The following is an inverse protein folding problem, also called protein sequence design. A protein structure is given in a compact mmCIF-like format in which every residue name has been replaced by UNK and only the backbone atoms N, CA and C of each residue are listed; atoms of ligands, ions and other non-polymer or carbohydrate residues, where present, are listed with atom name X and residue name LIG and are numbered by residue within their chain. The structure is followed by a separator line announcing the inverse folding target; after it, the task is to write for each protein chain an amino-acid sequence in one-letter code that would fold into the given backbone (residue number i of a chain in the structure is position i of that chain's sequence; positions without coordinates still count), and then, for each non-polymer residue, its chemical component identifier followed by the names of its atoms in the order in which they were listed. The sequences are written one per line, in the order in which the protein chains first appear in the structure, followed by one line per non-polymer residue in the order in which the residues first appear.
data_IF_383549367436
#
_entry.id   IF_383549367436
#
_cell.length_a   1.000
_cell.length_b   1.000
_cell.length_c   1.000
_cell.angle_alpha   90.00
_cell.angle_beta   90.00
_cell.angle_gamma   90.00
#
_symmetry.space_group_name_H-M   'P 1'
#
loop_
_entity.id
_entity.type
_entity.pdbx_description
1 polymer ?
#
# COMPACT_ATOMS: atom_id res chain seq x y z
N UNK A 1 -3.70 -45.51 -4.48
CA UNK A 1 -2.07 -45.97 -3.73
C UNK A 1 -1.46 -45.60 -4.72
N UNK A 2 -1.12 -44.51 -4.71
CA UNK A 2 0.23 -43.03 -5.41
C UNK A 2 1.34 -42.09 -4.67
N UNK A 3 2.25 -42.88 -4.17
CA UNK A 3 3.02 -42.19 -3.69
C UNK A 3 3.43 -40.61 -3.64
N UNK A 4 3.47 -39.76 -2.90
CA UNK A 4 4.19 -38.51 -2.57
C UNK A 4 5.78 -38.59 -2.40
N UNK A 5 6.38 -38.08 -3.10
CA UNK A 5 7.69 -38.47 -3.26
C UNK A 5 8.23 -37.10 -1.73
N UNK A 6 9.12 -37.85 -0.87
CA UNK A 6 9.75 -37.48 0.32
C UNK A 6 10.91 -36.45 -0.22
N UNK A 7 10.13 -35.19 0.31
CA UNK A 7 11.42 -33.98 0.22
C UNK A 7 12.52 -33.78 1.40
N UNK A 8 13.79 -34.04 1.09
CA UNK A 8 14.82 -34.08 1.89
C UNK A 8 14.77 -32.56 2.11
N UNK A 9 14.88 -32.47 4.16
CA UNK A 9 15.61 -31.26 4.69
C UNK A 9 16.68 -30.82 4.27
N UNK A 10 16.75 -29.63 3.51
CA UNK A 10 18.23 -28.87 3.79
C UNK A 10 18.52 -28.15 5.45
N UNK A 11 19.45 -28.22 5.47
CA UNK A 11 20.91 -28.65 6.51
C UNK A 11 20.30 -26.48 6.87
N UNK A 12 20.58 -26.00 8.33
CA UNK A 12 20.35 -25.03 9.06
C UNK A 12 21.59 -24.43 8.57
N UNK A 13 21.77 -23.24 7.67
CA UNK A 13 22.16 -22.29 7.59
C UNK A 13 21.66 -21.01 8.59
N UNK A 14 22.44 -20.81 9.51
CA UNK A 14 21.92 -19.93 10.88
C UNK A 14 22.39 -18.33 10.20
N UNK A 15 21.86 -17.79 9.07
CA UNK A 15 21.84 -16.41 8.39
C UNK A 15 21.42 -15.61 9.92
N UNK A 16 22.49 -15.25 10.43
CA UNK A 16 22.69 -14.01 11.63
C UNK A 16 20.79 -12.99 10.89
N UNK A 17 19.73 -12.99 12.14
CA UNK A 17 18.49 -12.40 12.32
C UNK A 17 19.64 -11.16 12.67
N UNK A 18 19.89 -10.15 11.93
CA UNK A 18 20.19 -8.87 11.84
C UNK A 18 19.07 -7.85 11.98
N UNK A 19 18.33 -7.84 13.24
CA UNK A 19 17.21 -7.18 13.77
C UNK A 19 17.53 -5.69 12.90
N UNK A 20 16.98 -5.46 12.42
CA UNK A 20 16.75 -3.75 11.49
C UNK A 20 16.62 -3.17 12.71
N UNK A 21 18.03 -2.11 13.07
CA UNK A 21 18.20 -1.10 13.32
C UNK A 21 17.48 -0.13 12.76
N UNK A 22 16.52 -0.09 13.62
CA UNK A 22 15.87 1.47 13.56
C UNK A 22 16.59 2.49 13.27
N UNK A 23 16.95 3.18 12.32
CA UNK A 23 17.69 4.86 12.86
C UNK A 23 16.56 5.53 13.22
N UNK A 24 17.22 5.58 14.43
CA UNK A 24 17.07 6.83 15.24
C UNK A 24 17.79 7.97 15.15
N UNK A 25 17.14 8.99 13.94
CA UNK A 25 17.70 10.21 13.63
C UNK A 25 16.24 11.10 13.68
N UNK A 26 16.94 12.36 14.30
CA UNK A 26 15.90 13.39 14.93
C UNK A 26 15.24 14.20 13.97
N UNK A 27 13.97 14.47 13.73
CA UNK A 27 13.48 15.52 12.47
C UNK A 27 12.86 16.05 13.87
N UNK A 28 13.91 16.81 14.55
CA UNK A 28 14.13 17.81 15.79
C UNK A 28 14.33 19.37 14.51
N UNK A 29 12.82 19.61 14.54
CA UNK A 29 12.71 21.20 14.25
C UNK A 29 12.11 21.56 12.24
N UNK A 30 11.53 20.45 12.24
CA UNK A 30 10.39 20.77 11.13
C UNK A 30 9.31 21.33 11.38
N UNK A 31 8.64 22.58 11.34
CA UNK A 31 7.61 22.91 11.51
C UNK A 31 6.29 22.06 11.01
N UNK A 32 6.34 21.37 9.52
CA UNK A 32 5.86 20.87 8.48
C UNK A 32 6.31 19.70 7.96
N UNK A 33 5.78 18.51 8.11
CA UNK A 33 6.27 17.32 7.94
C UNK A 33 5.97 16.93 5.86
N UNK A 34 7.11 16.95 5.53
CA UNK A 34 6.83 17.30 3.36
C UNK A 34 6.61 15.51 3.15
N UNK A 35 5.81 15.08 2.87
CA UNK A 35 6.03 13.74 2.33
C UNK A 35 6.61 13.91 1.17
N UNK A 36 7.24 12.70 0.81
CA UNK A 36 8.19 12.23 0.11
C UNK A 36 10.04 12.90 0.22
N UNK A 37 10.26 14.17 1.15
CA UNK A 37 11.49 14.70 1.51
C UNK A 37 12.63 13.75 2.12
N UNK A 38 11.85 12.82 3.00
CA UNK A 38 12.71 11.71 3.44
C UNK A 38 11.71 10.92 3.93
N UNK A 39 12.75 9.58 5.23
CA UNK A 39 11.84 8.89 5.73
C UNK A 39 11.04 9.26 6.77
N UNK A 40 9.46 9.15 6.79
CA UNK A 40 8.63 9.37 7.74
C UNK A 40 8.71 8.17 8.98
N UNK A 41 8.84 8.81 10.37
CA UNK A 41 9.36 7.94 11.61
C UNK A 41 8.08 7.61 12.33
N UNK A 42 7.83 7.00 13.05
CA UNK A 42 6.47 6.55 14.11
C UNK A 42 6.39 7.61 14.90
N UNK A 43 7.67 8.56 15.42
CA UNK A 43 7.42 9.80 15.93
C UNK A 43 6.80 11.05 15.25
N UNK A 44 6.99 11.13 13.68
CA UNK A 44 6.20 11.78 13.16
C UNK A 44 4.90 11.62 13.25
N UNK A 45 4.48 10.49 12.84
CA UNK A 45 3.15 9.90 13.16
C UNK A 45 2.41 10.11 13.79
N UNK A 46 2.95 9.90 15.48
CA UNK A 46 2.60 10.08 16.41
C UNK A 46 1.96 11.49 16.59
N UNK A 47 3.45 12.55 16.26
CA UNK A 47 3.32 14.42 16.58
C UNK A 47 1.77 14.87 15.31
N UNK A 48 1.44 14.03 14.16
CA UNK A 48 0.48 14.15 13.51
C UNK A 48 -0.84 13.78 13.88
N UNK A 49 -0.25 12.67 14.14
CA UNK A 49 -1.84 11.97 15.13
C UNK A 49 -2.57 12.70 16.14
N UNK A 50 -1.74 13.70 17.05
CA UNK A 50 -2.04 14.89 18.23
C UNK A 50 -1.94 16.25 17.62
N UNK A 51 -2.02 16.26 16.48
CA UNK A 51 -2.23 17.97 15.56
C UNK A 51 -0.88 18.54 16.06
N UNK A 52 0.11 18.33 16.13
CA UNK A 52 1.35 18.99 17.00
C UNK A 52 2.44 18.95 15.38
N UNK A 53 2.32 18.55 14.35
CA UNK A 53 3.10 18.92 13.07
C UNK A 53 1.83 18.49 11.70
N UNK A 54 1.63 19.90 11.28
CA UNK A 54 1.21 19.53 10.02
C UNK A 54 2.01 19.19 8.66
N UNK A 55 1.19 18.49 8.26
CA UNK A 55 1.69 17.63 6.59
C UNK A 55 1.49 18.06 5.39
N UNK A 56 2.43 17.99 4.63
CA UNK A 56 2.26 18.74 3.21
C UNK A 56 2.57 17.43 2.49
N UNK A 57 2.87 17.57 0.75
CA UNK A 57 3.57 17.26 0.20
C UNK A 57 4.84 17.85 0.05
N UNK A 58 5.83 17.30 -0.67
CA UNK A 58 7.07 17.72 -1.23
C UNK A 58 6.87 18.71 -2.82
N UNK A 59 7.31 19.67 -3.08
CA UNK A 59 7.00 20.67 -3.80
C UNK A 59 8.07 20.08 -5.23
N UNK A 60 8.79 18.77 -4.89
CA UNK A 60 9.73 18.23 -5.92
C UNK A 60 9.46 18.10 -7.14
N UNK A 61 8.82 18.69 -8.51
CA UNK A 61 8.51 18.17 -9.48
C UNK A 61 8.84 16.07 -9.71
N UNK A 62 10.19 15.98 -9.28
CA UNK A 62 10.04 14.59 -9.68
C UNK A 62 9.75 13.63 -9.05
N UNK A 63 9.12 13.79 -7.31
CA UNK A 63 8.06 13.26 -6.99
C UNK A 63 6.50 13.05 -7.19
N UNK A 64 6.13 14.46 -7.99
CA UNK A 64 4.47 14.61 -8.51
C UNK A 64 4.71 13.64 -9.55
N UNK A 65 5.81 13.76 -10.86
CA UNK A 65 5.85 13.38 -11.76
C UNK A 65 6.09 11.48 -11.67
N UNK A 66 6.42 11.09 -10.42
CA UNK A 66 6.54 9.49 -10.11
C UNK A 66 4.87 9.21 -9.99
N UNK A 67 4.02 10.22 -8.98
CA UNK A 67 2.75 9.81 -9.03
C UNK A 67 1.73 9.97 -10.08
N UNK A 68 1.99 11.02 -11.17
CA UNK A 68 1.46 10.77 -12.50
C UNK A 68 1.40 9.35 -12.85
N UNK A 69 3.00 9.46 -13.00
CA UNK A 69 3.28 8.17 -14.10
C UNK A 69 3.03 6.80 -13.33
N UNK A 70 2.75 6.27 -12.12
CA UNK A 70 1.97 5.48 -11.13
C UNK A 70 0.57 5.11 -11.73
N UNK A 71 0.19 6.70 -11.73
CA UNK A 71 -1.62 6.98 -11.77
C UNK A 71 -1.96 6.33 -13.12
N UNK A 72 -1.22 6.89 -14.64
CA UNK A 72 -1.19 6.46 -15.82
C UNK A 72 -1.10 5.10 -15.94
N UNK A 73 0.03 4.70 -15.22
CA UNK A 73 0.44 2.93 -15.43
C UNK A 73 -1.21 2.02 -14.97
N UNK A 74 -1.35 2.37 -13.89
CA UNK A 74 -2.75 1.98 -13.17
C UNK A 74 -3.99 2.00 -14.51
N UNK A 75 -4.08 2.83 -14.93
CA UNK A 75 -5.22 3.12 -15.98
C UNK A 75 -4.66 3.00 -17.12
N UNK A 76 -3.48 2.43 -17.84
CA UNK A 76 -3.37 2.28 -19.19
C UNK A 76 -3.62 0.45 -18.40
N UNK A 77 -3.36 -0.09 -17.30
CA UNK A 77 -3.66 -1.13 -17.11
C UNK A 77 -5.08 -1.88 -16.85
N UNK A 78 -5.52 -0.96 -16.12
CA UNK A 78 -7.21 -0.82 -16.47
C UNK A 78 -7.65 -0.78 -17.62
N UNK A 79 -7.70 -0.41 -18.80
CA UNK A 79 -7.93 -0.53 -19.76
C UNK A 79 -7.60 -1.56 -21.34
N UNK A 80 -6.46 -2.33 -20.49
CA UNK A 80 -5.91 -3.35 -21.43
C UNK A 80 -6.88 -4.49 -21.62
N UNK A 81 -8.60 -4.60 -20.62
CA UNK A 81 -9.00 -6.05 -20.53
C UNK A 81 -8.82 -6.72 -20.09
N UNK A 82 -7.22 -6.87 -19.01
CA UNK A 82 -7.10 -8.24 -18.81
C UNK A 82 -7.61 -8.33 -17.52
N UNK A 83 -7.37 -9.07 -16.35
CA UNK A 83 -7.97 -9.00 -15.10
C UNK A 83 -6.75 -8.41 -13.85
N UNK A 84 -7.18 -7.42 -13.24
CA UNK A 84 -6.39 -6.04 -12.43
C UNK A 84 -7.54 -6.45 -11.20
N UNK A 85 -7.02 -6.71 -10.23
CA UNK A 85 -7.68 -7.22 -8.92
C UNK A 85 -8.08 -5.91 -7.72
N UNK A 86 -9.52 -5.35 -7.70
CA UNK A 86 -10.17 -4.25 -6.83
C UNK A 86 -10.12 -3.40 -8.07
N UNK A 87 -9.45 -3.43 -9.12
CA UNK A 87 -9.85 -2.23 -10.27
C UNK A 87 -10.67 -2.29 -11.57
N UNK A 88 -10.60 -3.84 -11.97
CA UNK A 88 -11.55 -4.19 -13.42
C UNK A 88 -12.03 -4.99 -12.40
N UNK A 89 -12.23 -5.76 -11.67
CA UNK A 89 -12.32 -7.41 -11.24
C UNK A 89 -13.27 -7.02 -9.59
N UNK A 90 -13.94 -8.01 -8.92
CA UNK A 90 -14.58 -7.95 -7.85
C UNK A 90 -13.40 -7.54 -6.74
N UNK A 91 -13.65 -7.46 -5.32
CA UNK A 91 -12.93 -7.70 -4.15
C UNK A 91 -13.15 -9.50 -3.82
N UNK A 92 -12.40 -10.15 -2.80
CA UNK A 92 -12.37 -11.40 -2.00
C UNK A 92 -12.45 -12.06 -3.13
N UNK A 93 -14.20 -12.91 -2.55
CA UNK A 93 -14.11 -14.16 -3.13
C UNK A 93 -14.76 -13.49 -4.54
N UNK A 94 -15.17 -12.43 -4.98
CA UNK A 94 -15.78 -12.10 -5.93
C UNK A 94 -14.62 -11.45 -7.46
N UNK A 95 -13.34 -11.69 -7.09
CA UNK A 95 -12.61 -11.94 -7.92
C UNK A 95 -12.75 -12.29 -9.10
N UNK A 96 -13.34 -13.63 -9.09
CA UNK A 96 -13.28 -14.30 -10.45
C UNK A 96 -14.88 -13.27 -11.52
N UNK A 97 -15.65 -12.29 -10.88
CA UNK A 97 -16.33 -11.48 -11.58
C UNK A 97 -15.69 -10.12 -12.25
N UNK A 98 -15.73 -9.96 -13.63
CA UNK A 98 -15.13 -8.70 -14.43
C UNK A 98 -16.02 -7.35 -14.53
N UNK A 99 -15.84 -5.83 -13.34
CA UNK A 99 -16.40 -5.18 -13.72
C UNK A 99 -15.81 -4.51 -14.85
N UNK A 100 -17.24 -3.58 -15.63
CA UNK A 100 -17.09 -2.75 -16.96
C UNK A 100 -16.20 -1.78 -16.54
N UNK A 101 -15.63 -0.43 -17.23
CA UNK A 101 -15.24 0.51 -16.69
C UNK A 101 -15.64 1.79 -16.15
N UNK A 102 -17.13 1.46 -16.97
CA UNK A 102 -18.17 2.38 -16.49
C UNK A 102 -18.90 2.32 -14.49
N UNK A 103 -18.69 0.94 -14.39
CA UNK A 103 -19.03 1.09 -13.04
C UNK A 103 -17.89 1.20 -11.94
N UNK A 104 -16.41 1.19 -12.36
CA UNK A 104 -15.29 1.52 -11.80
C UNK A 104 -15.46 2.88 -10.44
N UNK A 105 -15.99 3.73 -10.38
CA UNK A 105 -16.69 4.21 -9.77
C UNK A 105 -17.45 3.73 -8.35
N UNK A 106 -18.51 3.34 -8.89
CA UNK A 106 -19.41 2.67 -8.32
C UNK A 106 -18.97 1.57 -7.23
N UNK A 107 -17.66 0.45 -7.88
CA UNK A 107 -16.92 -0.45 -7.39
C UNK A 107 -16.25 0.00 -6.03
N UNK A 108 -15.68 1.46 -6.50
CA UNK A 108 -14.76 1.61 -5.48
C UNK A 108 -15.26 2.10 -4.04
N UNK A 109 -16.85 3.10 -4.87
CA UNK A 109 -17.86 3.39 -3.36
C UNK A 109 -18.37 2.37 -3.22
N UNK A 110 -18.70 1.14 -3.55
CA UNK A 110 -19.48 -0.31 -2.66
C UNK A 110 -18.41 -0.89 -1.91
N UNK A 111 -17.28 -0.34 -2.32
CA UNK A 111 -16.06 -1.00 -1.18
C UNK A 111 -16.19 -0.90 -0.01
N UNK A 112 -16.23 0.61 0.10
CA UNK A 112 -16.10 0.97 1.59
C UNK A 112 -17.36 1.05 2.29
N UNK A 113 -18.88 0.51 1.88
CA UNK A 113 -19.72 0.27 1.91
C UNK A 113 -19.87 -1.29 2.64
N UNK A 114 -19.23 -2.18 2.10
CA UNK A 114 -19.28 -3.01 2.56
C UNK A 114 -17.80 -3.52 2.98
N UNK A 115 -17.30 -3.11 3.21
CA UNK A 115 -15.57 -3.13 4.68
C UNK A 115 -15.93 -2.26 5.90
N UNK A 116 -17.25 -1.48 5.41
CA UNK A 116 -17.14 -0.20 6.85
C UNK A 116 -17.41 -1.05 7.92
N UNK A 117 -17.39 -2.20 8.59
CA UNK A 117 -18.20 -3.35 9.54
C UNK A 117 -17.64 -2.83 10.84
N UNK A 118 -17.02 -1.92 10.95
CA UNK A 118 -16.40 -1.63 12.35
C UNK A 118 -17.61 -1.31 13.01
N UNK A 119 -16.85 -1.93 14.62
CA UNK A 119 -17.82 -1.88 15.62
C UNK A 119 -17.72 -1.28 17.21
N UNK A 120 -18.65 -0.69 17.64
CA UNK A 120 -18.00 0.10 18.65
C UNK A 120 -16.76 0.81 19.08
N UNK A 121 -16.19 1.30 20.13
CA UNK A 121 -14.81 1.66 20.68
C UNK A 121 -14.64 0.42 21.01
#
# INVERSE_FOLDING_TARGET
MTERPRISSPTSDAAAVTTPTIPSDATSGATVLAIGEARVTHRDVARVARGELPVALTERASWHDRMTRSREAVERRARSGEPFYGVNTGFGASVVNTVAVEHGASLATNLFRFHGCGVGP
#
